data_IF_518926719238
#
_entry.id   IF_518926719238
#
_cell.length_a   1.000
_cell.length_b   1.000
_cell.length_c   1.000
_cell.angle_alpha   90.00
_cell.angle_beta   90.00
_cell.angle_gamma   90.00
#
_symmetry.space_group_name_H-M   'P 1'
#
loop_
_entity.id
_entity.type
_entity.pdbx_description
1 polymer ?
#
# COMPACT_ATOMS: atom_id res chain seq x y z
N UNK A 1 -9.37 -15.17 -10.65
CA UNK A 1 -8.79 -16.08 -11.44
C UNK A 1 -10.56 -16.23 -12.01
N UNK A 2 -11.10 -17.22 -11.16
CA UNK A 2 -12.65 -17.92 -11.33
C UNK A 2 -13.27 -16.80 -11.69
N UNK A 3 -13.39 -15.62 -10.89
CA UNK A 3 -14.63 -14.87 -11.05
C UNK A 3 -14.11 -13.69 -12.67
N UNK A 4 -12.98 -14.01 -13.01
CA UNK A 4 -13.02 -12.85 -14.08
C UNK A 4 -13.05 -13.72 -15.82
N UNK A 5 -12.99 -14.80 -15.38
CA UNK A 5 -13.19 -15.99 -16.27
C UNK A 5 -14.92 -16.03 -16.50
N UNK A 6 -15.47 -16.20 -15.21
CA UNK A 6 -16.87 -16.35 -15.13
C UNK A 6 -17.39 -14.94 -15.93
N UNK A 7 -17.22 -13.63 -15.52
CA UNK A 7 -17.24 -12.59 -16.37
C UNK A 7 -16.94 -12.50 -17.78
N UNK A 8 -15.97 -12.75 -18.14
CA UNK A 8 -15.19 -12.69 -19.50
C UNK A 8 -15.83 -13.44 -20.54
N UNK A 9 -16.99 -14.43 -19.75
CA UNK A 9 -17.76 -15.63 -20.46
C UNK A 9 -19.36 -15.03 -21.18
N UNK A 10 -19.59 -14.14 -19.71
CA UNK A 10 -20.54 -13.22 -20.71
C UNK A 10 -21.14 -12.98 -22.60
N UNK A 11 -21.94 -14.03 -22.40
CA UNK A 11 -22.54 -13.42 -24.37
C UNK A 11 -22.60 -11.86 -24.09
N UNK A 12 -21.99 -11.54 -25.27
CA UNK A 12 -21.44 -10.05 -25.76
C UNK A 12 -22.97 -9.46 -26.16
N UNK A 13 -24.02 -10.30 -26.68
CA UNK A 13 -25.03 -9.79 -27.54
C UNK A 13 -26.25 -9.35 -27.19
N UNK A 14 -26.31 -9.01 -25.60
CA UNK A 14 -27.24 -8.42 -24.84
C UNK A 14 -27.32 -7.01 -24.38
N UNK A 15 -27.52 -5.84 -25.11
CA UNK A 15 -28.46 -4.75 -24.10
C UNK A 15 -27.30 -3.98 -23.36
N UNK A 16 -27.08 -2.70 -23.94
CA UNK A 16 -26.17 -1.61 -23.66
C UNK A 16 -25.64 -1.30 -22.44
N UNK A 17 -26.90 -1.98 -21.33
CA UNK A 17 -27.19 -1.65 -19.77
C UNK A 17 -26.12 -2.94 -19.05
N UNK A 18 -26.29 -4.01 -19.38
CA UNK A 18 -25.38 -4.95 -19.53
C UNK A 18 -24.03 -5.16 -19.72
N UNK A 19 -23.46 -4.19 -20.91
CA UNK A 19 -22.54 -4.36 -21.35
C UNK A 19 -21.07 -2.96 -19.99
N UNK A 20 -22.35 -2.22 -19.97
CA UNK A 20 -21.78 -1.20 -18.98
C UNK A 20 -21.86 -2.04 -17.08
N UNK A 21 -22.25 -2.89 -17.35
CA UNK A 21 -21.76 -3.51 -15.79
C UNK A 21 -21.10 -4.63 -15.90
N UNK A 22 -20.59 -5.38 -16.81
CA UNK A 22 -19.61 -6.34 -17.38
C UNK A 22 -18.31 -4.79 -17.30
N UNK A 23 -18.61 -4.17 -18.16
CA UNK A 23 -17.01 -3.26 -17.59
C UNK A 23 -16.75 -2.73 -16.22
N UNK A 24 -17.81 -1.97 -15.60
CA UNK A 24 -17.40 -2.14 -14.24
C UNK A 24 -16.83 -3.13 -13.67
N UNK A 25 -17.87 -4.10 -13.55
CA UNK A 25 -17.15 -5.63 -13.30
C UNK A 25 -15.84 -6.17 -13.50
N UNK A 26 -15.36 -5.95 -14.38
CA UNK A 26 -14.20 -6.32 -15.43
C UNK A 26 -13.13 -4.92 -14.84
N UNK A 27 -13.61 -3.89 -15.13
CA UNK A 27 -12.55 -3.14 -14.13
C UNK A 27 -12.30 -2.88 -12.81
N UNK A 28 -13.02 -3.20 -12.19
CA UNK A 28 -13.14 -3.45 -10.66
C UNK A 28 -12.19 -4.59 -10.09
N UNK A 29 -12.42 -5.64 -10.84
CA UNK A 29 -11.45 -6.98 -11.11
C UNK A 29 -9.73 -6.67 -10.95
N UNK A 30 -9.79 -6.09 -12.17
CA UNK A 30 -8.30 -5.39 -12.59
C UNK A 30 -7.82 -4.33 -11.70
N UNK A 31 -8.66 -3.40 -11.46
CA UNK A 31 -8.22 -2.74 -10.32
C UNK A 31 -8.18 -3.31 -8.76
N UNK A 32 -8.57 -4.04 -8.41
CA UNK A 32 -8.14 -4.64 -7.23
C UNK A 32 -6.79 -5.95 -7.55
N UNK A 33 -6.87 -6.40 -8.83
CA UNK A 33 -5.26 -7.25 -9.25
C UNK A 33 -4.30 -5.99 -9.29
N UNK A 34 -4.60 -4.93 -9.52
CA UNK A 34 -3.37 -3.66 -9.28
C UNK A 34 -2.88 -3.32 -10.57
N UNK A 35 -3.91 -3.96 -11.85
CA UNK A 35 -3.23 -3.72 -12.95
C UNK A 35 -4.42 -2.54 -13.44
N UNK A 36 -4.34 -1.43 -12.92
CA UNK A 36 -4.78 -0.33 -13.55
C UNK A 36 -5.05 0.27 -15.04
N UNK A 37 -3.81 -0.12 -15.69
CA UNK A 37 -4.14 -0.11 -17.26
C UNK A 37 -5.10 -0.47 -17.60
N UNK A 38 -5.51 -1.82 -17.44
CA UNK A 38 -6.52 -2.57 -17.81
C UNK A 38 -7.83 -1.91 -17.00
N UNK A 39 -7.55 -1.64 -15.95
CA UNK A 39 -9.09 -1.13 -15.32
C UNK A 39 -9.25 0.00 -16.05
N UNK A 40 -8.11 1.08 -15.80
CA UNK A 40 -8.72 2.05 -16.82
C UNK A 40 -9.38 2.28 -18.17
N UNK A 41 -9.00 1.01 -19.08
CA UNK A 41 -9.33 0.66 -20.40
C UNK A 41 -10.64 0.37 -20.12
N UNK A 42 -11.31 -0.26 -19.39
CA UNK A 42 -13.00 -0.92 -19.01
C UNK A 42 -13.84 0.66 -18.05
N UNK A 43 -13.06 1.09 -17.68
CA UNK A 43 -14.03 2.24 -16.61
C UNK A 43 -13.95 3.06 -17.58
N UNK A 44 -13.25 3.90 -18.82
CA UNK A 44 -13.10 4.55 -19.48
C UNK A 44 -14.68 4.70 -20.53
N UNK A 45 -14.73 3.30 -21.09
CA UNK A 45 -16.22 2.92 -21.89
C UNK A 45 -17.61 3.01 -21.42
N UNK A 46 -17.30 3.33 -19.79
CA UNK A 46 -18.66 3.09 -19.48
C UNK A 46 -19.16 4.83 -19.27
N UNK A 47 -18.54 6.07 -19.61
CA UNK A 47 -19.47 7.79 -19.24
C UNK A 47 -19.78 7.76 -21.14
N UNK A 48 -20.59 8.11 -20.72
CA UNK A 48 -21.21 8.59 -22.10
C UNK A 48 -20.80 9.85 -22.92
N UNK A 49 -20.49 11.10 -21.98
CA UNK A 49 -19.75 12.04 -22.21
C UNK A 49 -18.33 12.13 -21.88
N UNK A 50 -17.58 13.25 -22.75
CA UNK A 50 -16.33 13.63 -22.92
C UNK A 50 -15.67 14.22 -21.09
N UNK A 51 -16.64 14.79 -20.71
CA UNK A 51 -16.52 15.08 -19.66
C UNK A 51 -16.41 14.32 -18.21
N UNK A 52 -16.62 13.42 -18.12
CA UNK A 52 -16.86 12.31 -17.51
C UNK A 52 -15.85 10.96 -17.85
N UNK A 53 -15.42 11.16 -18.61
CA UNK A 53 -14.27 10.03 -19.46
C UNK A 53 -12.43 10.93 -19.22
N UNK A 54 -13.08 12.52 -19.44
CA UNK A 54 -12.14 12.75 -18.88
C UNK A 54 -11.68 12.89 -17.01
N UNK A 55 -12.32 12.98 -16.12
CA UNK A 55 -12.36 12.60 -15.10
C UNK A 55 -11.72 11.84 -14.87
N UNK A 56 -12.64 10.68 -15.50
CA UNK A 56 -11.73 9.05 -15.19
C UNK A 56 -10.48 8.95 -15.37
N UNK A 57 -10.08 9.43 -16.62
CA UNK A 57 -8.39 9.85 -17.02
C UNK A 57 -7.52 10.00 -15.73
N UNK A 58 -8.03 11.47 -15.36
CA UNK A 58 -7.11 12.24 -14.62
C UNK A 58 -7.28 11.48 -13.37
N UNK A 59 -7.69 10.40 -13.10
CA UNK A 59 -7.93 9.56 -11.57
C UNK A 59 -6.40 8.64 -12.07
N UNK A 60 -6.30 7.94 -13.10
CA UNK A 60 -5.43 6.81 -13.61
C UNK A 60 -4.29 7.68 -13.96
N UNK A 61 -4.15 8.86 -14.35
CA UNK A 61 -3.20 9.75 -14.51
C UNK A 61 -2.20 9.99 -13.38
N UNK A 62 -2.55 9.83 -12.50
CA UNK A 62 -1.60 10.26 -10.89
C UNK A 62 -1.51 8.98 -10.61
N UNK A 63 -1.18 7.57 -11.30
CA UNK A 63 -0.80 6.35 -11.12
C UNK A 63 0.28 6.21 -10.03
N UNK A 64 0.94 7.48 -9.31
CA UNK A 64 2.15 7.72 -8.64
C UNK A 64 1.19 7.21 -6.97
N UNK A 65 0.13 7.77 -7.00
CA UNK A 65 -0.52 7.34 -5.60
C UNK A 65 -0.86 5.90 -5.39
N UNK A 66 -1.44 5.47 -6.78
CA UNK A 66 -2.24 4.09 -6.68
C UNK A 66 -0.75 3.04 -6.57
N UNK A 67 0.29 3.75 -6.51
CA UNK A 67 1.72 2.13 -6.00
C UNK A 67 2.26 3.16 -5.18
N UNK A 68 1.54 4.12 -4.53
CA UNK A 68 2.60 4.67 -3.44
C UNK A 68 1.92 4.60 -1.83
N UNK A 69 2.58 4.69 -0.66
CA UNK A 69 3.83 4.26 -0.56
C UNK A 69 4.32 2.60 -0.90
N UNK A 70 5.63 2.54 -1.18
CA UNK A 70 6.16 1.88 -1.66
C UNK A 70 6.33 0.39 -0.18
N UNK A 71 5.96 -0.16 -0.23
CA UNK A 71 6.58 -1.04 1.30
C UNK A 71 7.85 -1.91 1.09
N UNK A 72 8.68 -2.32 0.34
CA UNK A 72 9.68 -2.72 0.25
C UNK A 72 10.65 -1.12 0.45
N UNK A 73 10.43 -0.10 0.37
CA UNK A 73 11.22 1.00 0.13
C UNK A 73 11.03 1.43 1.55
N UNK A 74 9.88 1.47 2.42
CA UNK A 74 9.46 1.57 3.72
C UNK A 74 10.37 0.69 4.61
N UNK A 75 10.18 -0.57 4.25
CA UNK A 75 11.42 -1.41 5.34
C UNK A 75 12.72 -1.04 5.17
N UNK A 76 13.11 -0.89 3.71
CA UNK A 76 14.83 -0.36 4.04
C UNK A 76 14.86 0.41 3.92
N UNK A 77 14.49 1.76 4.47
CA UNK A 77 14.24 3.04 4.95
C UNK A 77 14.62 2.54 6.64
N UNK A 78 14.25 1.73 7.58
CA UNK A 78 13.64 1.38 8.50
C UNK A 78 14.88 0.46 8.83
N UNK A 79 15.48 -0.28 7.93
CA UNK A 79 16.78 -0.92 7.87
C UNK A 79 18.01 0.03 7.92
N UNK A 80 18.25 1.17 6.98
CA UNK A 80 19.23 2.33 7.58
C UNK A 80 19.37 2.88 8.64
N UNK A 81 18.07 3.51 8.73
CA UNK A 81 17.18 4.19 9.71
C UNK A 81 16.12 4.09 10.58
N UNK A 82 16.23 3.58 11.92
CA UNK A 82 15.30 2.99 12.45
C UNK A 82 14.00 3.57 12.77
N UNK A 83 12.90 4.08 12.03
CA UNK A 83 11.53 4.69 12.23
C UNK A 83 11.57 5.24 10.52
N UNK A 84 12.75 5.60 10.06
CA UNK A 84 12.20 6.62 8.77
C UNK A 84 11.13 5.79 7.61
N UNK A 85 11.18 4.40 7.99
CA UNK A 85 9.94 4.00 6.97
C UNK A 85 8.98 4.19 7.48
N UNK A 86 8.39 4.66 9.19
CA UNK A 86 7.42 5.24 9.14
C UNK A 86 6.89 5.91 8.80
N UNK A 87 7.61 7.17 9.25
CA UNK A 87 7.95 8.46 8.40
C UNK A 87 7.71 8.72 6.97
N UNK A 88 7.81 7.86 6.35
CA UNK A 88 8.03 7.81 5.15
C UNK A 88 6.26 7.44 4.64
N UNK A 89 5.59 6.32 5.55
CA UNK A 89 4.41 6.16 4.93
C UNK A 89 2.96 7.32 6.12
N UNK A 90 3.78 8.22 6.20
CA UNK A 90 3.33 8.97 7.24
C UNK A 90 2.58 8.87 8.81
N UNK A 91 3.29 8.07 9.44
CA UNK A 91 3.22 7.86 10.41
C UNK A 91 4.34 7.81 11.77
N UNK A 92 4.62 9.22 12.30
CA UNK A 92 5.77 9.85 13.03
C UNK A 92 5.63 9.49 13.87
N UNK A 93 4.49 9.02 15.16
CA UNK A 93 4.76 8.70 16.10
C UNK A 93 5.26 7.50 16.31
N UNK A 94 5.16 6.22 15.75
CA UNK A 94 5.75 5.17 14.89
C UNK A 94 6.82 5.12 14.91
N UNK A 95 7.27 6.28 14.15
CA UNK A 95 8.68 5.80 13.93
C UNK A 95 9.42 6.58 14.89
N UNK A 96 9.32 7.81 15.95
CA UNK A 96 10.05 8.05 16.76
C UNK A 96 9.60 7.12 17.94
N UNK A 97 8.83 5.77 18.07
CA UNK A 97 8.79 4.91 18.71
C UNK A 97 9.66 3.56 18.51
N UNK A 98 9.58 3.72 16.92
CA UNK A 98 10.67 2.43 16.25
C UNK A 98 12.87 3.17 17.01
N UNK A 99 12.35 4.44 17.13
CA UNK A 99 13.94 4.57 17.24
C UNK A 99 14.17 4.76 18.80
N UNK A 100 13.03 5.52 19.29
CA UNK A 100 13.25 5.38 20.86
C UNK A 100 13.57 3.57 21.35
N UNK A 101 13.00 2.80 20.68
CA UNK A 101 13.44 1.20 21.38
C UNK A 101 14.39 0.61 20.82
N UNK A 102 14.84 0.74 19.45
CA UNK A 102 16.12 0.18 19.31
C UNK A 102 16.90 1.36 19.48
N UNK A 103 17.25 2.82 20.06
CA UNK A 103 18.28 3.37 20.73
C UNK A 103 18.36 2.60 22.28
N UNK A 104 17.55 2.87 22.67
CA UNK A 104 17.51 2.44 24.29
C UNK A 104 18.14 0.84 24.22
N UNK A 105 17.54 0.19 23.61
CA UNK A 105 18.37 -1.20 23.49
C UNK A 105 19.87 -1.25 23.45
N UNK A 106 20.16 -0.08 22.13
CA UNK A 106 21.61 -0.31 22.01
C UNK A 106 22.87 0.46 23.16
N UNK A 107 21.99 1.56 23.95
CA UNK A 107 22.51 2.28 24.87
C UNK A 107 22.71 1.38 26.17
N UNK A 108 21.65 0.21 26.40
CA UNK A 108 21.49 -0.49 27.28
C UNK A 108 22.41 -1.59 26.94
N UNK A 109 23.05 -2.10 26.11
CA UNK A 109 24.05 -2.99 25.71
C UNK A 109 25.11 -2.28 25.83
N UNK A 110 25.18 -1.07 25.81
CA UNK A 110 26.44 -0.37 26.05
C UNK A 110 26.51 -0.52 27.58
N UNK A 111 25.72 0.61 28.14
CA UNK A 111 26.07 -0.14 29.67
C UNK A 111 26.09 -1.27 30.35
N UNK A 112 25.62 -2.35 29.35
CA UNK A 112 25.86 -3.53 30.30
C UNK A 112 27.30 -4.25 30.01
N UNK A 113 28.01 -3.40 28.84
CA UNK A 113 29.24 -3.83 28.57
C UNK A 113 30.19 -3.14 29.06
N UNK A 114 29.69 -2.26 29.37
CA UNK A 114 30.66 -1.83 31.02
C UNK A 114 30.75 -2.31 32.35
N UNK A 115 29.81 -2.80 32.78
CA UNK A 115 29.20 -3.09 34.47
C UNK A 115 29.48 -5.07 33.89
N UNK A 116 29.56 -5.42 32.84
CA UNK A 116 29.51 -7.07 32.48
C UNK A 116 30.65 -7.39 31.64
N UNK A 117 31.24 -8.79 31.50
CA UNK A 117 31.93 -8.85 30.19
C UNK A 117 31.02 -8.47 28.73
N UNK A 118 31.90 -7.62 28.08
CA UNK A 118 31.34 -7.71 26.26
C UNK A 118 30.36 -8.61 26.06
N UNK A 119 30.78 -10.17 25.91
CA UNK A 119 30.02 -11.10 25.88
C UNK A 119 28.50 -11.37 26.43
N UNK A 120 28.86 -11.31 27.93
CA UNK A 120 27.26 -11.30 28.84
C UNK A 120 26.31 -10.39 28.10
N UNK A 121 27.00 -8.95 27.93
CA UNK A 121 26.68 -7.73 27.56
C UNK A 121 26.11 -8.30 25.93
N UNK A 122 26.58 -8.97 25.08
CA UNK A 122 25.55 -9.50 24.05
C UNK A 122 24.74 -10.71 23.97
N UNK A 123 24.83 -11.32 24.68
CA UNK A 123 24.00 -12.39 24.81
C UNK A 123 22.52 -12.28 25.13
N UNK A 124 22.82 -11.18 26.26
CA UNK A 124 21.39 -10.27 26.67
C UNK A 124 20.58 -9.29 26.09
N UNK A 125 21.29 -8.36 25.28
CA UNK A 125 20.99 -7.14 24.60
C UNK A 125 20.63 -7.94 23.21
N UNK A 126 21.16 -9.00 22.34
CA UNK A 126 21.35 -8.93 21.08
C UNK A 126 19.51 -9.75 21.05
N UNK A 127 19.52 -11.14 21.54
CA UNK A 127 18.13 -11.20 21.02
C UNK A 127 16.83 -10.03 20.61
N UNK A 128 17.19 -9.21 21.99
CA UNK A 128 15.61 -8.34 22.28
C UNK A 128 16.21 -7.31 21.01
N UNK A 129 17.36 -6.49 20.82
CA UNK A 129 17.38 -5.55 19.44
C UNK A 129 17.43 -6.10 18.22
N UNK A 130 17.57 -7.79 17.95
CA UNK A 130 17.33 -8.36 17.07
C UNK A 130 15.94 -7.93 16.65
N UNK A 131 15.02 -8.45 17.72
CA UNK A 131 13.29 -8.60 17.53
C UNK A 131 12.75 -7.18 17.49
N UNK A 132 13.23 -6.39 18.06
CA UNK A 132 12.43 -4.59 17.72
C UNK A 132 13.09 -4.14 16.52
N UNK A 133 14.06 -4.35 16.51
CA UNK A 133 15.05 -4.02 15.02
C UNK A 133 14.53 -4.59 13.59
N UNK A 134 14.13 -5.62 13.89
CA UNK A 134 13.47 -6.95 12.57
C UNK A 134 11.81 -6.08 12.93
N UNK A 135 11.26 -6.39 14.16
CA UNK A 135 9.53 -5.96 13.93
C UNK A 135 9.38 -4.57 13.38
N UNK A 136 10.32 -3.20 13.84
CA UNK A 136 10.85 -1.82 13.30
C UNK A 136 10.20 -2.31 11.57
N UNK A 137 11.40 -2.58 10.94
CA UNK A 137 11.66 -2.28 9.60
C UNK A 137 9.91 -3.33 8.63
N UNK A 138 9.50 -4.11 9.28
CA UNK A 138 8.41 -4.64 9.35
C UNK A 138 7.31 -4.22 9.42
N UNK A 139 7.18 -3.58 10.30
CA UNK A 139 5.77 -2.30 10.75
C UNK A 139 6.08 -1.63 9.46
N UNK A 140 7.11 -0.79 9.04
CA UNK A 140 7.46 -0.03 8.38
C UNK A 140 6.42 -0.57 7.11
N UNK A 141 6.91 -1.88 6.74
CA UNK A 141 6.47 -2.45 5.23
C UNK A 141 4.81 -2.67 5.39
N UNK A 142 4.30 -2.90 6.65
CA UNK A 142 2.88 -2.96 7.09
C UNK A 142 2.39 -1.45 6.59
N UNK A 143 2.51 -0.87 7.52
CA UNK A 143 2.39 0.71 7.31
C UNK A 143 2.09 1.40 5.62
N UNK A 144 2.80 0.55 5.19
CA UNK A 144 3.10 1.06 3.70
C UNK A 144 2.08 0.24 2.77
N UNK A 145 1.40 -0.99 3.06
CA UNK A 145 0.84 -1.74 2.52
C UNK A 145 -0.94 -1.20 2.48
N UNK A 146 -1.23 -0.65 3.80
CA UNK A 146 -2.10 0.07 4.72
C UNK A 146 -2.42 1.54 4.27
N UNK A 147 -1.12 2.28 4.28
CA UNK A 147 -1.64 3.60 3.62
C UNK A 147 -1.53 3.49 1.93
N UNK A 148 -1.29 2.52 1.18
CA UNK A 148 -1.02 2.25 -0.33
C UNK A 148 -3.15 1.94 -1.06
N UNK A 149 -3.44 1.25 0.16
CA UNK A 149 -4.69 1.06 -0.16
C UNK A 149 -6.09 1.90 0.10
N UNK A 150 -5.58 2.43 1.36
CA UNK A 150 -6.59 4.09 1.39
C UNK A 150 -6.20 4.26 0.62
N UNK A 151 -4.67 5.02 -0.11
CA UNK A 151 -5.03 6.18 -1.58
C UNK A 151 -5.88 5.15 -2.78
N UNK A 152 -5.44 3.61 -2.93
CA UNK A 152 -6.48 3.10 -3.57
C UNK A 152 -7.84 3.48 -3.48
N UNK A 153 -8.43 3.31 -2.62
CA UNK A 153 -9.94 3.04 -1.21
C UNK A 153 -10.30 4.86 -1.81
N UNK A 154 -9.53 5.50 -2.09
CA UNK A 154 -10.27 6.97 -2.19
C UNK A 154 -10.28 7.17 -3.51
N UNK A 155 -9.31 6.34 -4.39
CA UNK A 155 -9.21 7.03 -5.98
C UNK A 155 -10.47 5.94 -6.47
N UNK A 156 -10.57 4.92 -6.12
CA UNK A 156 -11.61 4.34 -6.53
C UNK A 156 -13.22 5.04 -6.11
N UNK A 157 -13.49 5.55 -4.68
CA UNK A 157 -14.61 5.96 -4.19
C UNK A 157 -14.53 7.46 -5.07
N UNK A 158 -13.76 8.17 -5.74
CA UNK A 158 -13.92 8.87 -6.29
C UNK A 158 -14.30 8.87 -7.97
N UNK A 159 -13.82 7.44 -8.47
CA UNK A 159 -14.18 6.69 -9.70
C UNK A 159 -15.36 6.64 -9.37
N UNK A 160 -16.12 5.93 -8.13
CA UNK A 160 -17.45 4.96 -8.63
C UNK A 160 -18.50 6.82 -8.69
N UNK A 161 -17.97 7.53 -8.12
CA UNK A 161 -18.69 9.16 -8.02
C UNK A 161 -19.09 9.74 -9.44
N UNK A 162 -17.83 9.46 -10.32
CA UNK A 162 -17.70 9.86 -11.72
C UNK A 162 -18.86 9.13 -12.22
N UNK A 163 -18.90 7.90 -12.00
CA UNK A 163 -19.46 6.86 -12.82
C UNK A 163 -20.82 6.54 -12.22
N UNK A 164 -21.64 7.08 -11.41
CA UNK A 164 -23.14 7.35 -10.19
C UNK A 164 -23.43 8.66 -10.90
N UNK A 165 -22.63 9.59 -11.19
CA UNK A 165 -23.14 10.85 -11.83
C UNK A 165 -23.41 10.83 -13.55
N UNK A 166 -22.75 9.91 -13.90
CA UNK A 166 -23.40 9.81 -15.49
C UNK A 166 -24.71 9.01 -15.57
#
# INVERSE_FOLDING_TARGET
DFALIELLSVDEQANPLMEDKRNLYLGMAWFGLGDFERAESFFLTIPDNEEDQNKVKALFDNRKLLYRPNPKVASWLSVFIPGAGQFYTGQPLAGINSLLLTGSLVTFGFILAYVTTPIDALITALPWFQRYYQGGFQRAAGFARIKRAENRNEAFNQLLGILESN
#
